data_IF_233617369699
#
_entry.id   IF_233617369699
#
_cell.length_a   1.000
_cell.length_b   1.000
_cell.length_c   1.000
_cell.angle_alpha   90.00
_cell.angle_beta   90.00
_cell.angle_gamma   90.00
#
_symmetry.space_group_name_H-M   'P 1'
#
loop_
_entity.id
_entity.type
_entity.pdbx_description
1 polymer ?
#
# COMPACT_ATOMS: atom_id res chain seq x y z
N UNK A 1 -7.12 -0.43 -13.57
CA UNK A 1 -6.37 -1.11 -12.89
C UNK A 1 -7.08 -2.09 -11.65
N UNK A 2 -8.45 -1.23 -11.09
CA UNK A 2 -8.94 -2.08 -10.36
C UNK A 2 -9.48 -3.42 -10.17
N UNK A 3 -9.91 -4.03 -11.77
CA UNK A 3 -9.68 -5.47 -12.34
C UNK A 3 -8.46 -5.86 -12.29
N UNK A 4 -7.95 -5.58 -12.82
CA UNK A 4 -6.12 -6.48 -12.49
C UNK A 4 -6.20 -6.39 -10.99
N UNK A 5 -6.18 -5.62 -10.04
CA UNK A 5 -6.13 -5.84 -8.28
C UNK A 5 -6.86 -7.36 -8.09
N UNK A 6 -8.48 -7.17 -8.60
CA UNK A 6 -9.40 -7.84 -8.32
C UNK A 6 -9.02 -9.77 -8.67
N UNK A 7 -8.04 -8.97 -9.88
CA UNK A 7 -7.79 -10.76 -10.37
C UNK A 7 -6.81 -11.62 -9.77
N UNK A 8 -5.74 -10.24 -9.36
CA UNK A 8 -4.42 -10.90 -8.39
C UNK A 8 -4.83 -11.14 -7.23
N UNK A 9 -5.96 -10.66 -6.46
CA UNK A 9 -5.94 -10.89 -5.35
C UNK A 9 -7.05 -12.23 -5.31
N UNK A 10 -7.91 -12.45 -6.28
CA UNK A 10 -8.48 -13.86 -6.43
C UNK A 10 -7.53 -14.65 -6.17
N UNK A 11 -6.63 -14.63 -7.40
CA UNK A 11 -5.47 -15.69 -7.51
C UNK A 11 -4.69 -15.86 -6.23
N UNK A 12 -4.74 -15.34 -5.63
CA UNK A 12 -3.64 -15.41 -4.29
C UNK A 12 -4.79 -15.60 -2.92
N UNK A 13 -6.18 -16.13 -3.32
CA UNK A 13 -6.92 -16.68 -2.13
C UNK A 13 -7.82 -17.65 -1.99
N UNK A 14 -7.26 -18.09 -3.51
CA UNK A 14 -7.58 -19.91 -3.85
C UNK A 14 -6.83 -20.75 -2.77
N UNK A 15 -7.72 -21.57 -2.21
CA UNK A 15 -7.03 -22.81 -0.96
C UNK A 15 -6.39 -23.91 -1.57
N UNK A 16 -4.88 -23.65 -2.35
CA UNK A 16 -3.88 -24.51 -2.94
C UNK A 16 -2.61 -23.70 -3.53
N UNK A 17 -3.13 -22.46 -3.53
CA UNK A 17 -2.39 -21.56 -3.63
C UNK A 17 -1.29 -20.89 -2.71
N UNK A 18 -1.61 -21.86 -1.21
CA UNK A 18 -0.62 -21.33 0.05
C UNK A 18 0.63 -21.01 -0.81
N UNK A 19 1.39 -20.20 -1.58
CA UNK A 19 2.47 -19.75 -2.29
C UNK A 19 2.50 -18.56 -1.54
N UNK A 20 1.61 -18.36 0.03
CA UNK A 20 2.94 -16.87 0.47
C UNK A 20 3.87 -17.01 0.86
N UNK A 21 4.39 -18.07 1.41
CA UNK A 21 5.82 -18.33 1.55
C UNK A 21 6.53 -18.68 -0.01
N UNK A 22 5.99 -18.49 -1.17
CA UNK A 22 6.88 -18.72 -2.31
C UNK A 22 6.55 -17.12 -3.01
N UNK A 23 5.52 -16.50 -2.91
CA UNK A 23 5.73 -14.68 -3.06
C UNK A 23 6.48 -14.22 -2.10
N UNK A 24 6.66 -14.61 -1.27
CA UNK A 24 7.47 -13.83 -0.21
C UNK A 24 8.94 -14.05 -0.36
N UNK A 25 9.34 -15.59 -0.87
CA UNK A 25 10.31 -16.18 -1.58
C UNK A 25 10.69 -15.69 -3.24
N UNK A 26 9.75 -14.90 -3.87
CA UNK A 26 9.97 -14.77 -4.98
C UNK A 26 9.92 -12.82 -4.78
N UNK A 27 9.52 -12.22 -3.92
CA UNK A 27 9.52 -11.24 -3.75
C UNK A 27 11.49 -10.89 -3.32
N UNK A 28 11.54 -11.90 -2.16
CA UNK A 28 12.78 -12.21 -1.77
C UNK A 28 13.91 -12.52 -2.63
N UNK A 29 13.77 -13.38 -4.14
CA UNK A 29 14.97 -13.89 -4.67
C UNK A 29 14.83 -12.38 -5.84
N UNK A 30 13.58 -11.64 -5.96
CA UNK A 30 14.11 -10.36 -7.06
C UNK A 30 14.43 -9.38 -5.99
N UNK A 31 14.24 -9.15 -4.75
CA UNK A 31 15.47 -8.13 -4.30
C UNK A 31 16.67 -8.93 -3.90
N UNK A 32 17.14 -9.77 -4.22
CA UNK A 32 18.42 -10.07 -4.27
C UNK A 32 18.62 -10.96 -2.84
N UNK A 33 18.22 -11.92 -2.91
CA UNK A 33 18.59 -12.57 -1.65
C UNK A 33 20.30 -12.82 -1.12
N UNK A 34 20.72 -11.54 -0.67
CA UNK A 34 22.15 -12.11 0.28
C UNK A 34 21.91 -12.27 1.27
N UNK A 35 22.10 -13.80 1.92
CA UNK A 35 22.06 -14.21 3.35
C UNK A 35 22.43 -12.93 4.03
N UNK A 36 22.87 -11.61 3.51
CA UNK A 36 23.62 -10.81 5.17
C UNK A 36 22.43 -10.30 5.86
N UNK A 37 22.76 -9.91 7.01
CA UNK A 37 21.68 -9.41 7.76
C UNK A 37 21.51 -7.97 7.22
N UNK A 38 19.94 -7.92 7.22
CA UNK A 38 19.39 -6.86 6.59
C UNK A 38 19.94 -5.69 7.59
N UNK A 39 20.77 -4.77 7.27
CA UNK A 39 21.21 -3.85 7.80
C UNK A 39 19.75 -3.29 8.13
N UNK A 40 19.69 -2.41 9.01
CA UNK A 40 18.31 -1.21 9.47
C UNK A 40 18.42 -0.25 7.85
N UNK A 41 19.60 0.37 7.50
CA UNK A 41 19.38 0.93 6.70
C UNK A 41 18.46 0.40 5.08
N UNK A 42 18.98 -0.72 4.36
CA UNK A 42 18.28 -1.32 3.69
C UNK A 42 17.17 -1.56 3.56
N UNK A 43 16.39 -2.05 4.98
CA UNK A 43 15.22 -2.03 5.08
C UNK A 43 14.34 -1.27 4.83
N UNK A 44 14.64 0.22 5.56
CA UNK A 44 14.49 1.66 5.30
C UNK A 44 14.35 2.06 4.03
N UNK A 45 15.52 1.71 3.56
CA UNK A 45 15.46 2.41 1.94
C UNK A 45 14.65 1.58 0.96
N UNK A 46 14.76 0.10 1.03
CA UNK A 46 13.38 -0.50 0.37
C UNK A 46 12.14 -0.22 0.48
N UNK A 47 11.98 -0.20 2.17
CA UNK A 47 10.15 0.40 2.43
C UNK A 47 9.73 1.70 1.74
N UNK A 48 10.87 2.57 1.86
CA UNK A 48 10.72 4.08 1.44
C UNK A 48 10.31 4.09 -0.02
N UNK A 49 11.30 3.48 -0.92
CA UNK A 49 11.33 3.51 -2.34
C UNK A 49 9.87 3.17 -3.11
N UNK A 50 9.25 1.28 -2.07
CA UNK A 50 8.25 0.83 -2.39
C UNK A 50 6.80 1.72 -2.15
N UNK A 51 6.99 2.59 -0.86
CA UNK A 51 6.08 3.62 -0.46
C UNK A 51 5.50 5.03 -1.12
N UNK A 52 7.05 4.98 -1.65
CA UNK A 52 7.51 6.45 -2.67
C UNK A 52 6.43 5.81 -3.78
N UNK A 53 7.19 4.93 -4.54
CA UNK A 53 6.33 4.48 -5.83
C UNK A 53 5.20 4.62 -6.04
N UNK A 54 4.13 3.96 -5.09
CA UNK A 54 3.06 3.61 -5.10
C UNK A 54 2.39 5.18 -4.23
N UNK A 55 2.79 5.53 -3.63
CA UNK A 55 1.84 6.99 -2.78
C UNK A 55 2.33 8.39 -3.83
N UNK A 56 2.76 7.65 -5.49
CA UNK A 56 3.75 9.10 -6.19
C UNK A 56 2.49 9.75 -6.83
N UNK A 57 2.53 11.31 -6.30
CA UNK A 57 1.41 11.91 -6.67
C UNK A 57 0.10 11.97 -5.90
N UNK A 58 -0.07 11.28 -4.38
CA UNK A 58 -1.11 10.59 -3.83
C UNK A 58 -1.72 12.38 -3.83
N UNK A 59 -3.19 12.11 -3.31
CA UNK A 59 -3.82 13.31 -2.61
C UNK A 59 -3.12 14.01 -1.51
N UNK A 60 -2.21 13.07 -0.65
CA UNK A 60 -1.67 13.58 0.68
C UNK A 60 -0.61 14.85 0.42
N UNK A 61 -0.22 14.60 -0.79
CA UNK A 61 0.92 15.37 -1.85
C UNK A 61 0.14 16.88 -2.39
N UNK A 62 -0.63 16.51 -3.07
CA UNK A 62 -1.37 17.81 -3.73
C UNK A 62 -2.01 18.33 -2.39
N UNK A 63 -2.83 18.04 -1.66
CA UNK A 63 -2.54 18.76 -0.23
C UNK A 63 -1.90 19.54 0.63
N UNK A 64 -0.68 18.50 0.73
CA UNK A 64 0.72 19.27 1.21
C UNK A 64 1.17 20.81 0.28
N UNK A 65 0.83 20.37 -1.18
CA UNK A 65 1.28 21.53 -2.24
C UNK A 65 0.39 22.64 -2.12
N UNK A 66 -1.01 22.56 -2.30
CA UNK A 66 -1.84 23.53 -1.97
C UNK A 66 -1.79 24.12 -0.71
N UNK A 67 -1.51 23.44 0.80
CA UNK A 67 -1.46 24.48 2.06
C UNK A 67 -0.02 25.16 2.08
N UNK A 68 0.90 24.75 1.06
CA UNK A 68 2.42 25.17 1.00
C UNK A 68 2.23 26.40 0.06
N UNK A 69 1.03 26.82 -0.71
CA UNK A 69 0.02 27.71 -1.86
C UNK A 69 -0.83 28.83 -1.26
N UNK A 70 -1.00 28.15 0.02
CA UNK A 70 -2.17 28.82 0.75
C UNK A 70 -1.60 29.37 2.25
N UNK A 71 -0.57 29.15 2.88
CA UNK A 71 0.45 29.06 4.18
C UNK A 71 1.52 30.15 3.89
N UNK A 72 2.02 31.31 3.45
CA UNK A 72 3.18 31.72 3.10
C UNK A 72 4.38 31.03 4.18
N UNK A 73 4.35 30.64 4.90
CA UNK A 73 4.87 29.67 5.76
C UNK A 73 5.52 27.67 5.74
N UNK A 74 6.01 27.84 4.66
CA UNK A 74 6.62 26.76 3.60
C UNK A 74 7.32 25.62 4.86
N UNK A 75 7.85 26.26 6.26
CA UNK A 75 8.24 25.01 7.30
C UNK A 75 7.18 24.53 8.29
N UNK A 76 6.72 25.62 8.71
CA UNK A 76 5.39 25.28 8.75
C UNK A 76 4.47 24.15 8.56
N UNK A 77 4.17 24.29 7.46
CA UNK A 77 3.64 22.98 6.60
C UNK A 77 4.40 21.58 6.22
N UNK A 78 5.48 22.42 6.03
CA UNK A 78 6.58 20.81 5.93
C UNK A 78 6.44 19.99 7.66
N UNK A 79 6.41 20.60 8.52
CA UNK A 79 6.51 20.06 10.03
C UNK A 79 5.09 19.15 10.20
N UNK A 80 4.21 20.08 10.09
CA UNK A 80 3.04 19.94 10.07
C UNK A 80 2.96 18.29 9.17
N UNK A 81 3.42 18.35 8.01
CA UNK A 81 2.67 17.44 7.06
C UNK A 81 3.38 16.13 6.99
N UNK A 82 4.87 16.44 7.31
CA UNK A 82 5.45 15.35 8.05
C UNK A 82 5.26 14.58 9.33
N UNK A 83 4.78 15.31 10.11
CA UNK A 83 4.20 14.66 11.32
C UNK A 83 2.92 13.82 10.99
N UNK A 84 2.27 14.29 10.40
CA UNK A 84 0.68 13.70 9.66
C UNK A 84 1.12 12.14 9.05
N UNK A 85 2.14 12.26 8.25
CA UNK A 85 2.51 11.57 7.57
C UNK A 85 3.06 10.26 8.31
N UNK A 86 4.14 10.81 9.56
CA UNK A 86 4.57 9.57 10.45
C UNK A 86 3.67 9.05 10.87
N UNK A 87 2.61 10.24 11.63
CA UNK A 87 1.67 9.56 13.16
C UNK A 87 0.37 8.35 11.80
N UNK A 88 -0.33 8.33 10.35
CA UNK A 88 -0.42 7.94 9.93
C UNK A 88 0.07 7.00 9.25
N UNK A 89 1.25 6.73 8.63
CA UNK A 89 1.90 5.26 8.80
C UNK A 89 1.93 4.40 9.78
N UNK A 90 2.33 5.25 10.90
CA UNK A 90 2.86 4.05 12.28
C UNK A 90 1.40 3.90 12.71
N UNK A 91 -0.18 4.68 12.76
CA UNK A 91 -1.02 3.63 13.12
C UNK A 91 -1.49 2.52 11.95
N UNK A 92 -0.95 2.83 10.60
CA UNK A 92 -1.72 1.89 9.66
C UNK A 92 -0.63 0.41 9.73
N UNK A 93 0.92 0.62 10.19
CA UNK A 93 1.62 -0.27 10.76
C UNK A 93 0.66 -1.24 12.51
N UNK A 94 0.70 -0.45 13.17
CA UNK A 94 0.00 -0.92 14.44
C UNK A 94 -1.38 -1.75 14.27
N UNK A 95 -2.12 -0.57 13.03
CA UNK A 95 -3.81 -1.58 13.06
C UNK A 95 -3.69 -2.78 12.13
N UNK A 96 -2.58 -2.93 11.10
CA UNK A 96 -2.52 -4.04 10.58
C UNK A 96 -1.86 -5.18 10.88
N UNK A 97 -1.02 -4.98 12.16
CA UNK A 97 -0.55 -5.88 12.87
C UNK A 97 -1.78 -6.07 14.00
N UNK A 98 -2.57 -5.72 14.62
CA UNK A 98 -3.82 -5.85 15.16
C UNK A 98 -4.45 -6.73 14.31
N UNK A 99 -4.83 -6.30 13.09
CA UNK A 99 -5.90 -7.00 12.64
C UNK A 99 -5.25 -8.52 11.73
N UNK A 100 -4.38 -8.75 11.44
CA UNK A 100 -3.62 -10.12 11.33
C UNK A 100 -3.44 -11.08 12.51
N UNK A 101 -3.94 -10.40 13.69
CA UNK A 101 -3.92 -10.91 14.94
C UNK A 101 -5.61 -12.00 15.17
N UNK A 102 -6.19 -11.21 14.50
CA UNK A 102 -7.94 -11.56 14.50
C UNK A 102 -8.48 -12.29 13.18
N UNK A 103 -7.62 -11.99 11.85
CA UNK A 103 -8.04 -12.67 10.52
C UNK A 103 -7.44 -12.89 10.21
N UNK A 104 -8.01 -14.29 9.49
CA UNK A 104 -7.05 -14.90 8.25
C UNK A 104 -6.39 -14.15 7.19
N UNK A 105 -5.24 -13.95 6.85
CA UNK A 105 -4.65 -13.51 5.66
C UNK A 105 -5.92 -13.65 4.29
N UNK A 106 -6.52 -15.11 4.09
CA UNK A 106 -7.77 -15.66 3.30
C UNK A 106 -8.31 -14.50 2.97
N UNK A 107 -9.38 -14.12 4.00
CA UNK A 107 -10.07 -13.40 4.52
C UNK A 107 -9.43 -11.91 3.73
N UNK A 108 -8.73 -11.19 4.06
CA UNK A 108 -8.26 -10.10 3.84
C UNK A 108 -7.94 -10.27 2.45
N UNK A 109 -7.63 -11.46 1.43
CA UNK A 109 -7.54 -11.17 -0.15
C UNK A 109 -8.58 -11.17 -0.32
N UNK A 110 -9.64 -11.78 0.01
CA UNK A 110 -11.09 -11.85 -0.50
C UNK A 110 -11.76 -10.49 -0.18
N UNK A 111 -11.82 -9.80 0.89
CA UNK A 111 -12.02 -8.45 0.90
C UNK A 111 -11.64 -7.63 -0.16
N UNK A 112 -10.07 -7.86 0.01
CA UNK A 112 -9.50 -6.78 -1.18
C UNK A 112 -9.75 -7.12 -2.62
N UNK A 113 -10.16 -8.08 -3.05
CA UNK A 113 -10.41 -8.71 -4.57
C UNK A 113 -11.91 -8.40 -4.73
N UNK A 114 -12.70 -7.99 -3.63
CA UNK A 114 -14.42 -7.92 -4.13
C UNK A 114 -14.61 -6.43 -3.64
N UNK A 115 -13.61 -5.75 -2.80
CA UNK A 115 -13.66 -4.01 -3.08
C UNK A 115 -13.37 -3.46 -4.68
N UNK A 116 -11.92 -4.28 -4.70
CA UNK A 116 -11.18 -4.28 -6.49
C UNK A 116 -12.37 -4.59 -6.94
N UNK A 117 -13.03 -4.97 -6.91
CA UNK A 117 -14.12 -5.63 -8.05
C UNK A 117 -15.45 -4.74 -8.02
N UNK A 118 -15.73 -4.01 -7.46
CA UNK A 118 -17.01 -3.14 -6.56
C UNK A 118 -16.31 -1.77 -7.72
N UNK A 119 -14.87 -1.66 -7.47
CA UNK A 119 -14.48 0.06 -7.94
C UNK A 119 -14.53 -0.50 -9.68
N UNK A 120 -13.78 -1.51 -9.87
CA UNK A 120 -14.11 -1.59 -11.16
C UNK A 120 -15.23 -1.66 -11.83
N UNK A 121 -16.36 -2.57 -11.34
CA UNK A 121 -17.46 -2.41 -11.69
C UNK A 121 -18.12 -0.73 -12.01
N UNK A 122 -17.90 -0.02 -11.28
CA UNK A 122 -18.19 1.23 -10.37
C UNK A 122 -17.85 2.56 -11.25
N UNK A 123 -16.27 2.13 -12.22
CA UNK A 123 -15.46 2.82 -12.89
C UNK A 123 -16.48 2.66 -14.49
N UNK A 124 -16.60 1.32 -14.76
CA UNK A 124 -17.32 0.74 -16.22
C UNK A 124 -18.65 1.55 -16.09
N UNK A 125 -19.33 1.20 -15.28
CA UNK A 125 -20.44 2.25 -14.95
C UNK A 125 -20.75 3.49 -15.26
N UNK A 126 -19.44 4.24 -14.41
CA UNK A 126 -19.93 5.88 -15.15
C UNK A 126 -19.21 5.80 -16.36
N UNK A 127 -18.47 5.39 -17.05
CA UNK A 127 -17.51 4.65 -18.61
C UNK A 127 -18.74 4.69 -19.38
N UNK A 128 -19.96 3.92 -19.06
CA UNK A 128 -20.69 3.42 -20.19
C UNK A 128 -22.28 4.83 -19.75
N UNK A 129 -22.69 5.24 -18.57
CA UNK A 129 -23.42 5.83 -18.26
C UNK A 129 -23.11 7.45 -18.69
N UNK A 130 -21.72 7.84 -19.20
CA UNK A 130 -21.21 8.83 -19.81
C UNK A 130 -21.24 9.27 -20.95
#
# INVERSE_FOLDING_TARGET
>A
MFLLGAVVLLRTATPGADDGGLKEAEYGAQVGEDPQPKTFLRAVVASFLVLFATEWGDLSQLLTISLVGTYEDHISVFVGAWTALLAASGLAVIAGRVLLRWIRLSVLHYVGASVCLVLAALTLYEIVAA
#
